data_IF_502784126696
#
_entry.id   IF_502784126696
#
_cell.length_a   1.000
_cell.length_b   1.000
_cell.length_c   1.000
_cell.angle_alpha   90.00
_cell.angle_beta   90.00
_cell.angle_gamma   90.00
#
_symmetry.space_group_name_H-M   'P 1'
#
loop_
_entity.id
_entity.type
_entity.pdbx_description
1 polymer ?
#
# COMPACT_ATOMS: atom_id res chain seq x y z
N UNK A 1 -15.78 7.85 -36.47
CA UNK A 1 -14.40 7.91 -36.49
C UNK A 1 -13.81 7.10 -35.67
N UNK A 2 -13.47 5.78 -35.74
CA UNK A 2 -12.78 4.82 -34.44
C UNK A 2 -11.66 4.87 -35.27
N UNK A 3 -10.92 5.32 -34.69
CA UNK A 3 -9.21 5.45 -35.53
C UNK A 3 -8.50 4.51 -35.11
N UNK A 4 -7.96 3.62 -35.94
CA UNK A 4 -7.43 2.66 -36.17
C UNK A 4 -5.78 3.16 -35.83
N UNK A 5 -5.54 2.54 -34.32
CA UNK A 5 -4.50 2.83 -33.27
C UNK A 5 -3.28 1.67 -34.34
N UNK A 6 -2.55 2.21 -34.81
CA UNK A 6 -1.43 1.68 -35.72
C UNK A 6 -0.91 0.08 -34.76
N UNK A 7 -0.73 -1.10 -35.15
CA UNK A 7 -0.38 -1.83 -34.52
C UNK A 7 1.04 -1.86 -33.44
N UNK A 8 2.05 -1.41 -34.25
CA UNK A 8 3.49 -1.01 -33.18
C UNK A 8 2.66 -0.85 -32.08
N UNK A 9 2.18 0.90 -31.34
CA UNK A 9 1.50 1.13 -30.34
C UNK A 9 0.85 -0.02 -29.42
N UNK A 10 -0.13 -0.63 -29.89
CA UNK A 10 -1.34 -1.97 -29.32
C UNK A 10 -0.11 -2.80 -28.81
N UNK A 11 1.00 -3.21 -29.71
CA UNK A 11 1.97 -3.71 -28.73
C UNK A 11 3.30 -3.57 -27.67
N UNK A 12 3.12 -1.59 -27.79
CA UNK A 12 3.99 -1.19 -27.09
C UNK A 12 3.33 -1.11 -25.64
N UNK A 13 1.74 -0.83 -25.93
CA UNK A 13 0.72 -0.95 -24.43
C UNK A 13 0.62 -1.86 -23.72
N UNK A 14 1.01 -3.24 -24.90
CA UNK A 14 0.24 -4.45 -24.26
C UNK A 14 1.50 -4.75 -23.43
N UNK A 15 2.85 -4.65 -23.39
CA UNK A 15 4.26 -4.78 -23.25
C UNK A 15 4.27 -4.34 -21.97
N UNK A 16 3.83 -2.73 -22.13
CA UNK A 16 4.16 -1.49 -20.88
C UNK A 16 3.10 -2.26 -20.10
N UNK A 17 1.75 -2.56 -20.41
CA UNK A 17 0.54 -3.26 -19.26
C UNK A 17 1.12 -4.59 -18.56
N UNK A 18 1.84 -5.44 -19.54
CA UNK A 18 2.36 -6.46 -18.92
C UNK A 18 3.87 -6.34 -18.00
N UNK A 19 4.31 -5.09 -18.21
CA UNK A 19 5.28 -5.30 -17.26
C UNK A 19 5.15 -4.29 -16.43
N UNK A 20 3.65 -3.02 -16.07
CA UNK A 20 3.03 -3.08 -14.69
C UNK A 20 2.56 -3.77 -14.11
N UNK A 21 2.57 -5.14 -14.31
CA UNK A 21 1.99 -6.12 -13.89
C UNK A 21 2.58 -6.49 -12.01
N UNK A 22 4.23 -5.95 -11.67
CA UNK A 22 4.54 -6.10 -10.72
C UNK A 22 4.25 -5.07 -10.09
N UNK A 23 3.47 -3.59 -10.47
CA UNK A 23 2.57 -2.87 -9.44
C UNK A 23 1.63 -3.26 -8.88
N UNK A 24 1.39 -4.59 -9.17
CA UNK A 24 -0.58 -4.81 -8.79
C UNK A 24 -0.29 -4.55 -7.39
N UNK A 25 -1.59 -4.38 -6.47
CA UNK A 25 -2.02 -3.60 -5.89
C UNK A 25 -2.00 -5.38 -4.72
N UNK A 26 -0.94 -5.83 -3.87
CA UNK A 26 -1.22 -6.94 -3.03
C UNK A 26 -2.05 -6.53 -1.80
N UNK A 27 -2.52 -7.58 -1.34
CA UNK A 27 -3.34 -7.53 0.45
C UNK A 27 -2.51 -7.25 1.40
N UNK A 28 -1.08 -7.02 1.32
CA UNK A 28 -0.52 -6.30 2.59
C UNK A 28 0.12 -4.90 3.12
N UNK A 29 -0.52 -4.02 2.06
CA UNK A 29 -0.81 -2.58 2.15
C UNK A 29 -2.00 -1.80 2.73
N UNK A 30 -1.83 -0.83 3.04
CA UNK A 30 -2.97 0.49 3.23
C UNK A 30 -3.32 1.32 1.68
N UNK A 31 -3.95 1.90 1.58
CA UNK A 31 -4.56 2.70 0.47
C UNK A 31 -3.41 3.45 0.06
N UNK A 32 -3.28 4.44 1.13
CA UNK A 32 -2.14 5.18 1.40
C UNK A 32 -0.95 4.96 0.95
N UNK A 33 0.21 3.64 0.89
CA UNK A 33 0.70 2.80 0.57
C UNK A 33 0.69 3.00 -1.24
N UNK A 34 -0.61 2.53 -1.53
CA UNK A 34 -1.02 2.32 -2.93
C UNK A 34 -0.68 3.20 -4.17
N UNK A 35 -1.45 4.69 -3.18
CA UNK A 35 -1.33 5.76 -3.72
C UNK A 35 0.22 6.01 -4.09
N UNK A 36 1.28 5.61 -3.19
CA UNK A 36 2.71 6.10 -3.98
C UNK A 36 3.25 4.48 -4.39
N UNK A 37 3.09 3.28 -4.43
CA UNK A 37 4.51 2.71 -4.78
C UNK A 37 2.97 2.60 -6.26
N UNK A 38 1.82 2.36 -6.53
CA UNK A 38 1.27 1.61 -7.78
C UNK A 38 0.73 2.88 -8.49
N UNK A 39 -0.13 3.79 -8.08
CA UNK A 39 -0.85 4.59 -8.54
C UNK A 39 -0.09 5.91 -8.87
N UNK A 40 0.99 6.44 -8.12
CA UNK A 40 2.18 7.61 -8.47
C UNK A 40 3.16 6.76 -9.56
N UNK A 41 3.59 5.53 -9.02
CA UNK A 41 4.69 5.09 -9.89
C UNK A 41 4.28 5.36 -11.32
N UNK A 42 2.90 4.15 -11.61
CA UNK A 42 2.37 4.18 -12.94
C UNK A 42 1.87 5.31 -13.46
N UNK A 43 1.93 6.60 -12.97
CA UNK A 43 1.41 7.75 -13.62
C UNK A 43 2.73 8.22 -14.44
N UNK A 44 3.72 8.07 -13.34
CA UNK A 44 4.96 8.83 -13.69
C UNK A 44 5.16 8.01 -14.73
N UNK A 45 5.18 6.61 -15.32
CA UNK A 45 6.04 5.83 -15.64
C UNK A 45 5.05 6.30 -17.49
N UNK A 46 4.14 5.91 -17.53
CA UNK A 46 2.89 6.49 -18.27
C UNK A 46 3.29 7.20 -19.08
N UNK A 47 3.49 8.73 -17.89
CA UNK A 47 3.85 10.26 -18.57
C UNK A 47 5.17 10.23 -19.63
N UNK A 48 6.04 9.21 -18.52
CA UNK A 48 7.52 9.05 -19.22
C UNK A 48 7.23 8.76 -20.46
N UNK A 49 6.91 7.84 -21.18
CA UNK A 49 6.39 7.46 -22.00
C UNK A 49 5.97 8.14 -22.83
N UNK A 50 4.81 8.66 -22.72
CA UNK A 50 4.19 9.86 -23.42
C UNK A 50 4.42 11.12 -24.06
N UNK A 51 6.31 11.59 -23.20
CA UNK A 51 6.75 12.46 -23.29
C UNK A 51 7.65 11.85 -24.81
N UNK A 52 8.52 10.56 -24.33
CA UNK A 52 9.26 10.62 -25.10
C UNK A 52 8.97 9.72 -26.01
N UNK A 53 7.47 9.74 -26.47
CA UNK A 53 6.50 9.39 -27.89
C UNK A 53 6.70 11.19 -28.27
N UNK A 54 6.43 11.72 -27.79
CA UNK A 54 6.81 13.36 -28.40
C UNK A 54 7.68 13.97 -28.58
N UNK A 55 8.78 13.37 -28.37
CA UNK A 55 10.15 13.64 -28.24
C UNK A 55 11.01 12.64 -29.80
N UNK A 56 10.57 11.37 -29.79
CA UNK A 56 11.18 11.12 -30.70
C UNK A 56 9.88 10.58 -32.11
N UNK A 57 9.17 10.86 -31.95
CA UNK A 57 8.02 10.07 -32.87
C UNK A 57 7.64 11.33 -33.53
N UNK A 58 7.97 13.29 -33.01
CA UNK A 58 7.26 14.07 -33.85
C UNK A 58 8.47 15.27 -34.06
N UNK A 59 8.15 16.36 -34.22
CA UNK A 59 8.72 17.78 -34.17
C UNK A 59 8.98 18.24 -32.86
N UNK A 60 9.77 17.76 -31.87
CA UNK A 60 10.08 18.21 -30.38
C UNK A 60 10.53 20.05 -30.24
N UNK A 61 11.04 20.31 -31.46
CA UNK A 61 11.31 22.15 -32.05
C UNK A 61 11.09 22.30 -33.23
N UNK A 62 10.44 23.62 -33.76
CA UNK A 62 10.29 24.15 -34.94
C UNK A 62 11.08 25.20 -35.16
N UNK A 63 11.84 26.09 -36.01
CA UNK A 63 12.53 26.95 -36.09
C UNK A 63 12.06 28.08 -37.10
N UNK A 64 11.96 29.19 -36.84
CA UNK A 64 12.05 30.24 -37.60
C UNK A 64 13.28 30.68 -38.61
N UNK A 65 13.36 30.12 -39.60
CA UNK A 65 14.71 29.76 -40.63
C UNK A 65 14.51 30.73 -41.91
N UNK A 66 15.57 31.57 -42.79
CA UNK A 66 15.26 32.43 -43.83
C UNK A 66 14.99 31.73 -44.47
N UNK A 67 14.23 32.62 -45.69
CA UNK A 67 13.76 31.73 -47.11
C UNK A 67 14.55 31.02 -47.94
N UNK A 68 15.79 30.97 -47.65
CA UNK A 68 16.91 30.80 -48.41
C UNK A 68 17.38 29.07 -48.24
N UNK A 69 16.79 28.60 -46.82
CA UNK A 69 17.41 27.34 -46.40
C UNK A 69 16.37 26.67 -47.06
N UNK A 70 16.82 25.42 -47.88
CA UNK A 70 15.98 24.44 -48.15
C UNK A 70 15.56 23.67 -46.95
N UNK A 71 14.64 22.79 -47.26
CA UNK A 71 13.93 21.77 -46.36
C UNK A 71 14.60 20.66 -45.42
N UNK A 72 15.98 20.35 -46.43
CA UNK A 72 16.78 19.41 -45.77
C UNK A 72 18.02 20.52 -44.64
N UNK A 73 18.00 21.26 -44.33
CA UNK A 73 18.83 22.24 -43.82
C UNK A 73 17.94 23.18 -42.53
N UNK A 74 16.51 22.89 -43.10
CA UNK A 74 15.61 23.20 -42.15
C UNK A 74 15.75 21.80 -40.78
N UNK A 75 15.68 20.63 -41.70
CA UNK A 75 15.72 19.81 -40.44
C UNK A 75 17.08 19.36 -39.92
N UNK A 76 18.35 19.49 -40.50
CA UNK A 76 19.51 19.95 -39.93
C UNK A 76 19.72 20.92 -38.98
N UNK A 77 19.35 21.97 -39.08
CA UNK A 77 19.29 23.46 -37.79
C UNK A 77 18.32 22.91 -36.71
N UNK A 78 16.77 22.36 -36.88
CA UNK A 78 16.45 22.03 -35.78
C UNK A 78 16.45 20.93 -35.06
N UNK A 79 17.49 19.48 -35.73
CA UNK A 79 18.15 18.70 -34.88
C UNK A 79 19.18 19.51 -33.98
N UNK A 80 20.21 20.21 -34.80
CA UNK A 80 20.92 21.28 -34.42
C UNK A 80 21.17 21.51 -33.11
N UNK A 81 20.02 22.44 -33.20
CA UNK A 81 19.66 23.67 -32.16
C UNK A 81 18.56 22.57 -31.15
N UNK A 82 18.00 21.36 -31.45
CA UNK A 82 17.86 20.12 -30.07
C UNK A 82 19.00 19.90 -29.47
N UNK A 83 19.80 19.65 -30.40
CA UNK A 83 20.89 18.83 -29.72
C UNK A 83 22.09 19.58 -28.29
N UNK A 84 21.92 21.09 -29.10
CA UNK A 84 22.95 21.99 -28.71
C UNK A 84 22.40 22.59 -27.57
N UNK A 85 20.97 22.41 -27.06
CA UNK A 85 20.38 23.74 -26.40
C UNK A 85 19.77 24.77 -26.91
N UNK A 86 19.06 25.22 -26.29
CA UNK A 86 18.70 26.58 -26.58
C UNK A 86 18.44 27.49 -25.38
N UNK A 87 18.46 29.03 -25.80
CA UNK A 87 18.80 29.84 -24.43
C UNK A 87 17.19 30.58 -24.56
N UNK A 88 16.79 31.13 -23.49
CA UNK A 88 15.77 31.71 -23.38
C UNK A 88 16.18 33.66 -22.78
N UNK A 89 15.77 34.61 -23.99
CA UNK A 89 16.05 35.77 -23.72
C UNK A 89 14.27 36.48 -23.78
N UNK A 90 13.99 37.17 -23.34
CA UNK A 90 12.43 38.47 -22.91
C UNK A 90 12.35 38.69 -24.47
N UNK A 91 11.32 39.00 -25.36
CA UNK A 91 11.72 39.81 -25.87
C UNK A 91 11.86 41.37 -26.76
N UNK A 92 11.80 42.18 -24.90
CA UNK A 92 12.16 43.57 -24.76
C UNK A 92 13.34 43.59 -24.21
N UNK A 93 14.57 42.73 -23.79
CA UNK A 93 15.42 42.79 -23.76
C UNK A 93 16.54 42.68 -24.95
N UNK A 94 17.82 43.37 -25.06
CA UNK A 94 18.61 42.97 -25.95
C UNK A 94 19.45 41.55 -25.74
N UNK A 95 19.56 41.09 -26.70
CA UNK A 95 20.94 39.61 -26.04
C UNK A 95 22.30 40.08 -26.20
N UNK A 96 21.99 38.69 -25.07
CA UNK A 96 23.32 39.08 -24.21
C UNK A 96 24.62 39.18 -24.89
N UNK A 97 25.60 39.99 -24.82
CA UNK A 97 26.85 40.30 -25.37
C UNK A 97 28.16 38.94 -24.77
N UNK A 98 28.74 38.59 -25.55
CA UNK A 98 29.54 37.43 -25.01
C UNK A 98 28.53 35.76 -24.80
N UNK A 99 29.67 34.41 -24.69
CA UNK A 99 29.49 33.27 -24.69
C UNK A 99 28.84 32.76 -23.83
N UNK A 100 29.43 33.32 -22.39
CA UNK A 100 29.38 32.61 -21.53
C UNK A 100 27.84 33.11 -20.83
N UNK A 101 27.43 34.52 -21.18
CA UNK A 101 26.38 35.36 -20.47
C UNK A 101 24.95 34.52 -20.88
N UNK A 102 25.44 33.67 -22.14
CA UNK A 102 24.43 32.86 -23.03
C UNK A 102 24.29 31.36 -23.01
N UNK A 103 25.23 30.64 -21.81
CA UNK A 103 25.22 29.46 -21.91
C UNK A 103 24.20 29.54 -20.26
N UNK A 104 25.23 30.55 -19.76
CA UNK A 104 24.18 30.87 -18.07
C UNK A 104 22.81 31.04 -18.35
N UNK A 105 22.49 30.88 -19.75
CA UNK A 105 20.57 31.34 -19.82
C UNK A 105 20.24 30.33 -20.79
N UNK A 106 20.85 28.96 -21.07
CA UNK A 106 20.81 27.87 -21.56
C UNK A 106 19.51 27.06 -20.99
N UNK A 107 18.80 26.38 -21.48
CA UNK A 107 17.41 25.51 -21.18
C UNK A 107 17.39 24.26 -21.59
N UNK A 108 17.58 22.82 -20.78
CA UNK A 108 18.27 21.86 -20.94
C UNK A 108 17.73 20.60 -20.60
N UNK A 109 16.65 20.91 -19.45
CA UNK A 109 15.94 20.28 -18.61
C UNK A 109 14.73 19.44 -19.41
N UNK A 110 14.11 20.16 -20.67
CA UNK A 110 13.33 19.06 -21.06
C UNK A 110 13.82 18.15 -22.13
N UNK A 111 15.17 18.15 -22.35
CA UNK A 111 15.77 16.84 -22.39
C UNK A 111 15.81 15.74 -22.06
N UNK A 112 15.88 15.92 -20.28
CA UNK A 112 16.67 14.92 -19.18
C UNK A 112 14.93 14.56 -18.74
N UNK A 113 13.80 15.42 -19.11
CA UNK A 113 12.30 15.54 -17.82
C UNK A 113 11.57 13.58 -18.34
N UNK A 114 12.22 12.43 -19.24
CA UNK A 114 11.43 11.52 -19.18
C UNK A 114 12.30 10.70 -18.28
N UNK A 115 13.51 10.73 -18.21
CA UNK A 115 14.56 9.82 -17.55
C UNK A 115 14.58 10.39 -16.01
N UNK A 116 14.26 11.63 -15.79
CA UNK A 116 13.68 11.94 -14.27
C UNK A 116 12.86 11.66 -13.97
N UNK A 117 11.75 11.64 -14.75
CA UNK A 117 10.09 10.81 -14.09
C UNK A 117 10.22 9.48 -13.54
N UNK A 118 11.36 8.33 -14.69
CA UNK A 118 11.60 7.26 -14.68
C UNK A 118 12.10 7.03 -13.40
N UNK A 119 13.20 7.64 -13.13
CA UNK A 119 14.01 8.01 -11.54
C UNK A 119 12.92 8.07 -10.56
N UNK A 120 12.07 8.97 -10.45
CA UNK A 120 11.20 9.20 -9.64
C UNK A 120 10.29 8.00 -9.49
N UNK A 121 10.41 7.50 -10.43
CA UNK A 121 8.85 6.10 -10.45
C UNK A 121 10.28 5.27 -9.73
N UNK A 122 10.82 4.87 -9.87
CA UNK A 122 11.43 3.73 -9.26
C UNK A 122 11.54 4.57 -7.47
N UNK A 123 12.09 5.51 -7.46
CA UNK A 123 11.69 6.16 -5.76
C UNK A 123 10.66 6.22 -5.49
N UNK A 124 9.47 6.18 -6.07
CA UNK A 124 8.30 5.55 -5.31
C UNK A 124 8.04 4.50 -4.88
N UNK A 125 8.47 3.27 -5.70
CA UNK A 125 8.49 2.03 -5.64
C UNK A 125 9.05 1.78 -4.83
N UNK A 126 10.65 2.18 -4.01
CA UNK A 126 11.58 1.54 -2.96
C UNK A 126 10.81 1.62 -1.99
N UNK A 127 10.50 2.31 -0.85
CA UNK A 127 9.53 1.73 0.06
C UNK A 127 8.95 0.26 0.40
N UNK A 128 8.16 0.57 -0.72
CA UNK A 128 7.49 -0.86 -1.28
C UNK A 128 8.31 -1.94 -0.90
N UNK A 129 9.12 -1.78 -1.99
CA UNK A 129 10.24 -3.24 -1.97
C UNK A 129 11.30 -3.26 -0.86
N UNK A 130 11.54 -2.30 0.02
CA UNK A 130 12.49 -2.44 1.15
C UNK A 130 11.47 -3.26 1.93
N UNK A 131 10.04 -3.00 2.16
CA UNK A 131 9.27 -3.52 3.08
C UNK A 131 8.64 -5.00 2.37
N UNK A 132 8.78 -5.29 1.51
CA UNK A 132 8.83 -6.72 1.05
C UNK A 132 10.25 -7.69 0.69
N UNK A 133 11.37 -6.88 0.88
CA UNK A 133 12.43 -7.61 1.29
C UNK A 133 12.85 -8.05 2.86
N UNK A 134 12.24 -7.30 3.66
CA UNK A 134 12.44 -6.61 5.29
C UNK A 134 11.28 -7.74 5.81
N UNK A 135 9.82 -7.82 5.28
CA UNK A 135 8.90 -8.46 6.16
C UNK A 135 9.24 -9.65 6.03
N UNK A 136 9.32 -10.71 5.03
CA UNK A 136 9.58 -12.05 5.16
C UNK A 136 10.57 -12.19 5.86
N UNK A 137 11.77 -11.77 6.40
CA UNK A 137 12.91 -11.47 7.64
C UNK A 137 11.65 -11.90 8.60
N UNK A 138 11.07 -11.51 9.22
CA UNK A 138 10.28 -11.80 9.94
C UNK A 138 9.88 -13.23 10.12
N UNK A 139 9.30 -13.73 9.74
CA UNK A 139 8.06 -14.98 9.30
C UNK A 139 6.97 -14.93 9.84
N UNK A 140 6.73 -14.04 10.14
CA UNK A 140 5.19 -13.85 9.62
C UNK A 140 4.50 -13.98 7.90
N UNK A 141 4.32 -14.83 8.07
CA UNK A 141 3.55 -15.05 6.52
C UNK A 141 2.59 -14.19 6.08
N UNK A 142 2.74 -13.09 6.09
CA UNK A 142 2.31 -11.74 6.17
C UNK A 142 0.57 -11.62 5.00
N UNK A 143 1.29 -12.20 3.81
CA UNK A 143 0.54 -12.66 2.55
C UNK A 143 -0.39 -13.45 2.61
N UNK A 144 0.14 -15.15 3.35
CA UNK A 144 -0.41 -16.03 3.25
C UNK A 144 -1.99 -15.97 4.51
N UNK A 145 -1.71 -15.64 5.44
CA UNK A 145 -2.54 -14.81 6.37
C UNK A 145 -3.77 -14.26 6.13
N UNK A 146 -3.13 -13.08 4.81
CA UNK A 146 -4.95 -12.03 4.27
C UNK A 146 -5.26 -13.11 3.27
N UNK A 147 -4.55 -14.13 2.37
CA UNK A 147 -5.30 -14.51 1.39
C UNK A 147 -6.01 -15.59 2.06
N UNK A 148 -5.56 -16.02 3.26
CA UNK A 148 -6.77 -16.45 3.88
C UNK A 148 -8.24 -16.26 4.56
N UNK A 149 -7.68 -15.09 4.80
CA UNK A 149 -9.03 -13.98 5.39
C UNK A 149 -9.36 -13.41 4.12
N UNK A 150 -9.29 -13.25 2.90
CA UNK A 150 -9.69 -12.50 2.47
C UNK A 150 -10.53 -13.79 1.16
N UNK A 151 -10.37 -14.99 1.46
CA UNK A 151 -10.90 -16.10 0.46
C UNK A 151 -12.22 -15.99 0.41
N UNK A 152 -12.45 -16.38 -0.85
CA UNK A 152 -14.16 -16.46 -1.64
C UNK A 152 -14.90 -17.16 -0.77
N UNK A 153 -14.32 -18.65 -0.24
CA UNK A 153 -15.02 -19.43 0.47
C UNK A 153 -15.59 -18.94 1.86
N UNK A 154 -14.97 -18.06 2.58
CA UNK A 154 -15.34 -17.15 3.28
C UNK A 154 -17.37 -16.64 3.60
N UNK A 155 -17.61 -16.42 2.25
CA UNK A 155 -18.93 -16.01 2.00
C UNK A 155 -19.72 -17.65 3.03
N UNK A 156 -19.72 -18.32 2.77
CA UNK A 156 -19.93 -19.51 3.44
C UNK A 156 -19.71 -19.96 4.68
N UNK A 157 -20.98 -19.72 5.54
CA UNK A 157 -20.74 -19.57 7.19
C UNK A 157 -19.78 -20.90 8.09
N UNK A 158 -19.87 -22.28 6.95
CA UNK A 158 -19.17 -23.47 7.52
C UNK A 158 -17.57 -23.38 7.61
N UNK A 159 -17.59 -23.08 5.61
CA UNK A 159 -16.02 -23.07 5.41
C UNK A 159 -15.07 -21.72 6.12
N UNK A 160 -16.28 -20.71 6.19
CA UNK A 160 -15.41 -19.00 7.47
C UNK A 160 -14.97 -19.39 8.64
N UNK A 161 -15.95 -20.71 9.39
CA UNK A 161 -15.81 -20.77 10.79
C UNK A 161 -14.49 -21.69 10.93
N UNK A 162 -14.05 -22.63 9.99
CA UNK A 162 -12.95 -23.44 9.54
C UNK A 162 -11.95 -22.92 9.22
N UNK A 163 -11.83 -21.62 8.63
CA UNK A 163 -10.92 -20.75 7.96
C UNK A 163 -10.76 -19.96 9.16
N UNK A 164 -11.44 -19.43 10.33
CA UNK A 164 -11.27 -18.79 11.32
C UNK A 164 -10.60 -19.73 12.12
N UNK A 165 -11.20 -20.80 12.30
CA UNK A 165 -10.68 -21.24 13.57
C UNK A 165 -8.81 -21.87 13.32
N UNK A 166 -8.46 -22.30 12.19
CA UNK A 166 -7.31 -22.64 11.44
C UNK A 166 -6.20 -21.17 11.73
N UNK A 167 -7.10 -19.83 11.11
CA UNK A 167 -6.11 -18.78 10.85
C UNK A 167 -6.09 -18.52 12.96
N UNK A 168 -6.83 -18.50 13.23
CA UNK A 168 -6.55 -18.06 15.07
C UNK A 168 -5.96 -19.29 15.63
N UNK A 169 -5.41 -20.34 15.65
CA UNK A 169 -4.47 -21.04 15.87
C UNK A 169 -3.62 -21.18 15.16
N UNK A 170 -2.98 -20.66 14.00
CA UNK A 170 -2.12 -20.39 13.48
C UNK A 170 -1.56 -19.13 14.09
N UNK A 171 -1.91 -17.68 14.36
CA UNK A 171 -1.53 -16.60 14.79
C UNK A 171 -1.32 -17.29 16.18
N UNK A 172 -1.87 -17.75 17.26
CA UNK A 172 -2.03 -18.05 18.63
C UNK A 172 -0.65 -18.53 18.35
N UNK A 173 -0.51 -19.93 17.39
CA UNK A 173 1.05 -20.83 17.65
C UNK A 173 2.19 -19.28 17.04
N UNK A 174 2.05 -18.64 16.04
CA UNK A 174 2.89 -17.90 15.71
C UNK A 174 3.35 -17.00 16.79
N UNK A 175 2.36 -16.60 17.60
CA UNK A 175 2.53 -15.19 18.40
C UNK A 175 2.88 -15.83 19.87
N UNK A 176 3.13 -17.51 20.04
CA UNK A 176 3.55 -18.05 21.15
C UNK A 176 4.78 -18.59 21.02
N UNK A 177 5.07 -19.22 19.99
CA UNK A 177 6.41 -20.02 19.52
C UNK A 177 7.45 -18.88 19.47
N UNK A 178 7.63 -17.71 18.93
CA UNK A 178 8.63 -16.96 18.06
C UNK A 178 9.08 -16.12 19.18
N UNK A 179 8.45 -15.64 20.22
CA UNK A 179 9.08 -14.94 21.49
C UNK A 179 9.92 -16.21 22.48
N UNK A 180 9.53 -17.47 22.58
CA UNK A 180 10.99 -17.77 23.31
C UNK A 180 12.32 -17.87 22.87
N UNK A 181 12.48 -17.27 21.09
CA UNK A 181 13.96 -17.43 21.30
C UNK A 181 14.51 -15.69 21.36
N UNK A 182 13.66 -15.15 21.86
CA UNK A 182 14.49 -13.93 22.35
C UNK A 182 15.24 -13.56 23.43
N UNK A 183 15.27 -14.76 24.35
CA UNK A 183 15.69 -14.60 25.60
C UNK A 183 17.39 -14.82 25.63
N UNK A 184 17.88 -15.26 24.71
CA UNK A 184 19.57 -15.72 24.83
C UNK A 184 19.91 -16.47 23.88
N UNK A 185 20.24 -15.34 22.54
CA UNK A 185 20.83 -16.02 21.27
C UNK A 185 22.91 -15.49 21.46
N UNK A 186 23.75 -16.47 21.18
CA UNK A 186 24.92 -15.66 21.21
C UNK A 186 25.81 -14.32 20.47
N UNK A 187 25.19 -14.30 19.47
CA UNK A 187 25.20 -13.40 18.12
C UNK A 187 24.76 -12.25 18.05
N UNK A 188 24.46 -11.68 19.46
CA UNK A 188 24.15 -10.18 19.60
C UNK A 188 25.25 -9.45 19.35
N UNK A 189 25.06 -8.71 17.84
CA UNK A 189 25.94 -7.65 17.11
C UNK A 189 26.51 -6.59 18.47
N UNK A 190 27.48 -6.62 19.14
CA UNK A 190 27.67 -5.35 20.06
C UNK A 190 27.61 -4.24 19.34
N UNK A 191 28.27 -4.09 18.42
CA UNK A 191 28.26 -2.83 17.85
C UNK A 191 27.27 -2.18 16.92
N UNK A 192 26.77 -2.86 15.97
CA UNK A 192 25.62 -2.56 14.98
C UNK A 192 24.27 -2.97 15.73
N UNK A 193 23.83 -2.45 17.01
CA UNK A 193 22.66 -2.12 17.51
C UNK A 193 21.34 -2.42 16.71
N UNK A 194 21.49 -2.04 15.35
CA UNK A 194 20.23 -1.68 14.56
C UNK A 194 20.28 -3.15 13.63
N UNK A 195 21.15 -3.96 13.34
CA UNK A 195 21.01 -5.13 12.85
C UNK A 195 20.99 -6.10 13.22
N UNK A 196 20.24 -6.23 14.78
CA UNK A 196 19.68 -7.25 16.11
C UNK A 196 17.64 -6.64 15.64
N UNK A 197 17.34 -5.71 15.07
CA UNK A 197 16.20 -5.41 15.07
C UNK A 197 15.23 -6.94 14.83
N UNK A 198 15.61 -7.90 13.94
CA UNK A 198 15.13 -9.18 14.05
C UNK A 198 14.94 -9.76 15.05
N UNK A 199 15.15 -9.74 16.17
CA UNK A 199 15.02 -10.45 17.65
C UNK A 199 14.32 -9.83 18.70
N UNK A 200 13.30 -8.57 18.45
CA UNK A 200 12.49 -7.20 18.79
C UNK A 200 11.47 -8.08 19.01
N UNK A 201 10.63 -7.92 20.04
CA UNK A 201 9.17 -7.87 19.84
C UNK A 201 8.15 -6.81 19.27
N UNK A 202 8.51 -6.10 18.53
CA UNK A 202 7.50 -5.43 17.69
C UNK A 202 8.61 -5.01 16.27
N UNK A 203 9.32 -5.76 15.73
CA UNK A 203 9.91 -5.73 14.71
C UNK A 203 9.06 -5.18 13.43
N UNK A 204 7.93 -6.18 13.44
CA UNK A 204 7.09 -5.66 11.99
C UNK A 204 6.49 -4.63 12.34
N UNK A 205 5.94 -4.13 13.60
CA UNK A 205 5.29 -2.79 13.87
C UNK A 205 6.17 -1.38 13.77
N UNK A 206 7.19 -1.82 13.81
CA UNK A 206 8.46 -0.59 13.93
C UNK A 206 8.71 -0.86 12.41
N UNK A 207 9.58 -2.10 11.62
CA UNK A 207 9.78 -1.70 10.40
C UNK A 207 8.87 -0.90 9.14
N UNK A 208 6.98 -1.19 9.70
CA UNK A 208 6.13 -0.97 9.06
C UNK A 208 5.75 0.82 9.11
N UNK A 209 6.19 1.33 10.37
CA UNK A 209 6.20 2.65 10.87
C UNK A 209 7.32 3.07 9.92
N UNK A 210 8.61 2.95 10.17
CA UNK A 210 9.44 3.00 9.08
C UNK A 210 9.62 3.32 7.86
N UNK A 211 8.26 2.35 6.87
CA UNK A 211 8.28 2.50 5.81
C UNK A 211 7.39 3.70 5.43
N UNK A 212 6.05 3.85 6.44
CA UNK A 212 5.53 4.72 6.50
C UNK A 212 6.26 6.41 6.32
N UNK A 213 7.64 6.18 7.38
CA UNK A 213 8.17 7.35 7.46
C UNK A 213 9.15 7.44 6.14
N UNK A 214 9.39 6.52 5.39
CA UNK A 214 10.13 6.45 4.07
C UNK A 214 9.26 7.16 3.29
N UNK A 215 8.17 6.63 2.67
CA UNK A 215 6.93 7.50 2.04
C UNK A 215 6.91 9.16 2.33
N UNK A 216 6.48 9.81 3.84
CA UNK A 216 6.58 10.97 3.78
C UNK A 216 7.89 11.28 3.27
N UNK A 217 9.10 10.61 3.74
CA UNK A 217 10.40 11.69 3.15
C UNK A 217 10.65 10.96 1.84
N UNK A 218 10.36 10.48 1.17
CA UNK A 218 10.31 10.28 -0.36
C UNK A 218 9.38 11.40 -0.95
N UNK A 219 8.36 11.69 -0.71
CA UNK A 219 7.41 12.51 -0.88
C UNK A 219 7.95 13.90 -1.22
N UNK A 220 8.00 14.18 0.12
CA UNK A 220 9.34 15.74 0.75
C UNK A 220 10.64 15.82 -0.38
N UNK A 221 11.63 14.69 -0.19
CA UNK A 221 11.98 14.61 -1.18
C UNK A 221 11.93 14.94 -2.47
N UNK A 222 11.16 14.13 -2.99
CA UNK A 222 10.32 14.57 -4.98
C UNK A 222 9.82 15.68 -5.04
N UNK A 223 8.94 16.22 -3.75
CA UNK A 223 9.28 17.92 -4.39
C UNK A 223 10.19 18.58 -4.17
N UNK A 224 11.78 18.48 -3.43
CA UNK A 224 12.56 19.07 -3.33
C UNK A 224 13.40 18.71 -5.04
N UNK A 225 13.47 17.86 -5.39
CA UNK A 225 14.13 17.59 -6.70
C UNK A 225 13.32 17.75 -7.88
N UNK A 226 11.91 17.81 -7.61
CA UNK A 226 11.39 18.41 -8.63
C UNK A 226 11.66 20.48 -8.59
N UNK A 227 11.84 20.87 -7.80
CA UNK A 227 12.29 22.26 -7.72
C UNK A 227 14.03 22.71 -8.21
N UNK A 228 14.54 21.79 -8.08
CA UNK A 228 16.02 21.64 -8.40
C UNK A 228 16.29 21.69 -9.72
N UNK A 229 15.35 20.63 -10.19
CA UNK A 229 15.42 19.91 -11.52
C UNK A 229 14.79 21.49 -12.47
N UNK A 230 13.87 21.91 -12.08
CA UNK A 230 13.36 23.27 -13.05
C UNK A 230 14.11 24.20 -12.94
N UNK A 231 15.49 24.13 -12.15
CA UNK A 231 16.64 25.37 -11.83
C UNK A 231 15.55 26.77 -11.62
N UNK A 232 14.17 26.74 -10.61
CA UNK A 232 13.49 28.00 -10.16
C UNK A 232 14.21 28.83 -9.25
N UNK A 233 15.65 29.18 -9.21
CA UNK A 233 16.20 29.74 -8.66
C UNK A 233 15.83 31.22 -7.52
N UNK A 234 13.97 31.81 -8.87
CA UNK A 234 13.65 32.76 -8.61
C UNK A 234 12.67 32.43 -7.18
N UNK A 235 12.06 31.29 -6.96
CA UNK A 235 11.15 30.58 -6.29
C UNK A 235 11.47 29.70 -4.76
N UNK A 236 11.68 29.69 -3.68
CA UNK A 236 12.06 28.86 -2.70
C UNK A 236 11.10 27.66 -3.19
N UNK A 237 9.48 27.32 -3.28
CA UNK A 237 9.13 26.61 -3.58
C UNK A 237 7.93 26.65 -5.01
N UNK A 238 8.51 26.06 -6.03
CA UNK A 238 7.85 26.02 -7.82
C UNK A 238 7.01 26.34 -7.40
N UNK A 239 6.04 25.96 -7.28
CA UNK A 239 4.67 25.65 -7.51
C UNK A 239 3.44 26.36 -6.64
N UNK A 240 3.81 26.87 -5.65
CA UNK A 240 3.26 27.70 -4.96
C UNK A 240 3.69 29.07 -5.59
N UNK A 241 4.59 29.39 -6.05
CA UNK A 241 5.18 30.83 -7.17
C UNK A 241 4.21 30.64 -8.83
N UNK A 242 4.78 29.49 -9.65
CA UNK A 242 3.62 29.15 -10.56
C UNK A 242 2.02 29.27 -10.77
N UNK A 243 1.39 28.81 -9.35
CA UNK A 243 0.06 28.57 -9.00
C UNK A 243 0.34 30.10 -8.76
N UNK A 244 0.47 31.06 -7.84
CA UNK A 244 0.33 32.42 -7.96
C UNK A 244 0.54 33.43 -9.13
N UNK A 245 1.16 32.79 -10.22
CA UNK A 245 1.74 33.36 -11.12
C UNK A 245 0.41 33.29 -11.92
N UNK A 246 0.11 31.81 -12.16
CA UNK A 246 -1.38 31.66 -12.80
C UNK A 246 -2.50 31.99 -12.43
N UNK A 247 -2.70 32.68 -11.32
CA UNK A 247 -3.74 33.42 -10.21
C UNK A 247 -4.00 34.69 -10.76
N UNK A 248 -2.54 35.15 -10.70
CA UNK A 248 -2.65 36.59 -10.83
C UNK A 248 -2.51 37.04 -12.69
N UNK A 249 -2.55 36.20 -13.10
CA UNK A 249 -2.83 36.23 -14.63
C UNK A 249 -1.23 36.57 -15.65
N UNK A 250 -0.25 36.10 -14.99
CA UNK A 250 1.14 36.76 -15.49
C UNK A 250 1.63 36.17 -16.42
N UNK A 251 1.47 36.71 -18.02
CA UNK A 251 2.09 35.92 -18.89
C UNK A 251 3.29 35.14 -18.56
N UNK A 252 3.42 34.38 -19.29
CA UNK A 252 4.85 33.20 -19.25
C UNK A 252 5.68 33.86 -20.17
N UNK A 253 5.49 34.73 -20.44
CA UNK A 253 6.96 35.84 -21.43
C UNK A 253 7.63 36.69 -20.54
N UNK A 254 6.90 36.50 -19.30
CA UNK A 254 7.64 37.63 -18.39
C UNK A 254 8.30 36.36 -16.82
N UNK A 255 7.44 35.93 -16.71
CA UNK A 255 8.46 34.88 -15.94
C UNK A 255 9.44 34.47 -16.32
N UNK A 256 9.84 34.02 -17.45
CA UNK A 256 10.74 33.09 -17.88
C UNK A 256 10.76 31.30 -17.66
N UNK A 257 10.18 31.29 -16.84
CA UNK A 257 9.38 29.78 -16.74
C UNK A 257 8.67 29.30 -17.15
N UNK A 258 9.61 27.71 -18.23
CA UNK A 258 8.58 27.05 -19.17
C UNK A 258 8.90 28.25 -20.27
N UNK A 259 10.01 28.87 -20.97
CA UNK A 259 9.98 29.39 -22.16
C UNK A 259 9.36 28.40 -23.56
N UNK A 260 8.79 29.04 -24.13
CA UNK A 260 7.67 28.26 -25.35
C UNK A 260 8.46 28.55 -26.39
N UNK A 261 9.30 29.72 -27.01
CA UNK A 261 10.02 30.40 -27.49
C UNK A 261 11.50 30.82 -27.13
N UNK A 262 12.54 30.00 -27.84
CA UNK A 262 14.01 30.21 -27.36
C UNK A 262 15.08 30.72 -28.59
N UNK A 263 16.26 31.09 -28.41
CA UNK A 263 16.76 31.62 -29.57
C UNK A 263 18.25 30.29 -29.09
N UNK A 264 18.60 29.92 -30.50
CA UNK A 264 19.45 28.88 -30.94
C UNK A 264 20.75 29.62 -31.92
N UNK A 265 21.78 29.72 -31.46
CA UNK A 265 23.11 29.86 -32.36
C UNK A 265 23.63 28.60 -33.34
N UNK A 266 23.54 28.86 -34.54
CA UNK A 266 24.21 28.08 -35.24
C UNK A 266 25.47 29.17 -36.28
N UNK A 267 26.54 27.91 -35.56
CA UNK A 267 27.68 28.35 -36.01
C UNK A 267 28.07 27.55 -37.55
N UNK A 268 28.20 28.50 -38.64
CA UNK A 268 28.69 28.05 -40.10
C UNK A 268 29.91 28.37 -40.83
N UNK A 269 30.84 27.01 -40.73
CA UNK A 269 31.84 27.67 -41.48
C UNK A 269 31.80 27.98 -43.01
N UNK A 270 32.10 29.23 -43.86
CA UNK A 270 32.26 29.75 -44.72
C UNK A 270 33.78 30.52 -45.58
N UNK A 271 34.12 29.34 -46.44
CA UNK A 271 35.31 30.14 -46.41
C UNK A 271 36.70 30.49 -45.65
N UNK A 272 36.62 29.58 -44.46
CA UNK A 272 37.60 30.30 -43.39
C UNK A 272 36.98 31.00 -41.98
N UNK A 273 35.93 31.62 -42.39
CA UNK A 273 35.23 31.90 -41.41
C UNK A 273 34.10 32.02 -40.99
N UNK A 274 33.74 31.88 -39.14
CA UNK A 274 32.76 31.63 -38.57
C UNK A 274 31.66 32.58 -38.86
N UNK A 275 30.47 31.88 -39.29
CA UNK A 275 29.20 33.14 -39.21
C UNK A 275 28.12 32.39 -38.50
N UNK A 276 27.80 33.46 -37.56
CA UNK A 276 26.90 33.00 -36.23
C UNK A 276 25.70 33.60 -36.91
N UNK A 277 24.74 32.65 -37.06
CA UNK A 277 23.02 32.58 -36.80
C UNK A 277 22.89 32.25 -36.15
N UNK A 278 21.32 33.47 -35.28
CA UNK A 278 20.48 33.10 -34.20
C UNK A 278 19.46 33.19 -34.84
N UNK A 279 18.86 32.26 -34.63
CA UNK A 279 17.41 31.06 -35.11
C UNK A 279 16.30 31.02 -34.08
N UNK A 280 15.31 32.01 -34.41
CA UNK A 280 14.11 32.00 -33.17
C UNK A 280 13.69 30.38 -33.31
N UNK A 281 13.09 29.78 -32.14
CA UNK A 281 12.74 28.37 -32.15
C UNK A 281 11.72 28.20 -31.00
N UNK A 282 10.99 27.43 -31.27
CA UNK A 282 9.52 27.11 -30.74
C UNK A 282 9.43 25.78 -29.87
N UNK A 283 9.56 25.83 -28.78
CA UNK A 283 10.05 24.89 -28.02
C UNK A 283 8.52 23.42 -27.94
N UNK A 284 7.79 22.99 -28.69
CA UNK A 284 6.80 22.58 -28.74
C UNK A 284 6.60 21.44 -27.28
N UNK A 285 7.92 20.96 -26.86
CA UNK A 285 7.73 19.96 -26.15
C UNK A 285 7.09 20.28 -24.86
N UNK A 286 7.60 22.19 -24.80
CA UNK A 286 7.91 22.37 -23.28
C UNK A 286 6.37 22.91 -22.79
N UNK A 287 5.51 22.97 -23.91
CA UNK A 287 3.97 22.94 -23.41
C UNK A 287 3.59 21.88 -22.60
N UNK A 288 3.56 20.70 -22.99
CA UNK A 288 3.50 19.42 -22.28
C UNK A 288 4.39 19.51 -20.86
N UNK A 289 5.47 19.65 -20.96
CA UNK A 289 6.32 19.36 -19.95
C UNK A 289 5.85 20.33 -18.39
N UNK A 290 5.00 21.77 -18.84
CA UNK A 290 4.60 22.88 -17.90
C UNK A 290 3.73 22.11 -17.51
N UNK A 291 2.57 21.54 -17.87
CA UNK A 291 1.13 20.96 -18.05
C UNK A 291 1.09 19.57 -16.75
N UNK A 292 2.71 18.84 -17.14
CA UNK A 292 2.50 17.40 -16.31
C UNK A 292 2.86 18.23 -15.09
N UNK A 293 3.82 19.07 -14.96
CA UNK A 293 4.63 19.65 -13.77
C UNK A 293 3.91 20.06 -12.77
N UNK A 294 2.99 21.07 -13.64
CA UNK A 294 2.00 21.39 -12.22
C UNK A 294 0.71 20.48 -11.69
N UNK A 295 0.17 19.79 -13.15
CA UNK A 295 -0.57 18.48 -12.14
C UNK A 295 0.86 17.79 -11.12
N UNK A 296 1.71 17.47 -11.54
CA UNK A 296 2.94 16.64 -10.75
C UNK A 296 2.74 17.33 -8.87
N UNK A 297 2.71 18.93 -9.07
CA UNK A 297 2.86 19.45 -7.89
C UNK A 297 2.01 19.65 -7.36
N UNK A 298 0.62 19.61 -7.48
CA UNK A 298 -0.59 19.77 -7.04
C UNK A 298 -0.68 17.96 -6.66
N UNK A 299 -0.09 17.19 -7.17
CA UNK A 299 -0.67 15.49 -6.65
C UNK A 299 0.56 14.70 -6.09
N UNK A 300 1.65 15.58 -5.52
CA UNK A 300 2.81 15.27 -4.19
C UNK A 300 2.49 16.39 -3.30
N UNK A 301 1.94 17.55 -3.29
CA UNK A 301 1.21 18.09 -2.23
C UNK A 301 0.19 17.49 -1.64
N UNK A 302 -0.80 17.03 -2.28
CA UNK A 302 -1.76 16.01 -1.90
C UNK A 302 -1.35 14.57 -1.16
N UNK A 303 -0.23 14.04 -1.81
CA UNK A 303 0.09 12.96 -1.41
C UNK A 303 1.17 13.09 -0.33
N UNK A 304 1.73 14.44 0.22
CA UNK A 304 2.68 14.74 1.30
C UNK A 304 1.34 14.66 2.71
N UNK A 305 -0.14 15.62 2.20
CA UNK A 305 -0.94 15.35 2.93
C UNK A 305 -1.19 14.15 3.59
N UNK A 306 -1.60 12.91 2.69
CA UNK A 306 -1.98 11.80 2.93
C UNK A 306 -1.39 11.15 3.78
N UNK A 307 0.37 10.93 3.06
CA UNK A 307 1.32 10.30 3.81
C UNK A 307 1.52 10.90 5.32
N UNK A 308 1.60 12.14 5.51
CA UNK A 308 1.62 12.57 6.99
C UNK A 308 0.74 12.12 7.84
N UNK A 309 -0.59 12.49 7.59
CA UNK A 309 -1.92 11.32 8.29
C UNK A 309 -1.65 10.04 8.27
N UNK A 310 -1.19 9.31 7.27
CA UNK A 310 -1.04 8.16 7.47
C UNK A 310 -0.16 7.53 8.87
N UNK A 311 0.88 7.79 8.23
CA UNK A 311 1.82 7.75 8.95
C UNK A 311 2.12 8.32 10.54
N UNK A 312 1.07 9.36 11.18
CA UNK A 312 0.84 9.93 12.26
C UNK A 312 -0.68 9.03 12.86
N UNK A 313 -1.61 8.60 12.06
CA UNK A 313 -2.45 7.53 12.52
C UNK A 313 -1.61 6.61 12.96
N UNK A 314 -0.94 6.06 12.23
CA UNK A 314 0.14 4.57 12.21
C UNK A 314 0.60 4.78 13.80
N UNK A 315 1.49 5.80 13.58
CA UNK A 315 1.94 6.03 15.32
C UNK A 315 0.86 5.86 16.42
N UNK A 316 0.08 6.75 16.49
CA UNK A 316 -0.84 6.92 17.05
C UNK A 316 -1.60 5.79 17.63
N UNK A 317 -1.69 4.86 16.86
CA UNK A 317 -2.25 3.85 16.82
C UNK A 317 -1.69 2.82 17.66
N UNK A 318 -0.73 2.56 17.12
CA UNK A 318 0.59 1.06 17.13
C UNK A 318 1.19 1.33 18.62
N UNK A 319 1.65 2.66 18.61
CA UNK A 319 2.52 2.35 19.73
C UNK A 319 1.92 2.87 20.91
N UNK A 320 0.67 3.61 21.60
CA UNK A 320 0.42 3.76 22.97
C UNK A 320 -0.21 2.18 23.19
N UNK A 321 -0.40 1.93 24.04
CA UNK A 321 -0.54 0.62 24.82
C UNK A 321 -1.64 0.71 24.76
N UNK A 322 -2.26 1.82 25.51
CA UNK A 322 -3.59 2.03 25.93
C UNK A 322 -4.53 2.20 24.59
N UNK A 323 -4.25 2.65 23.44
CA UNK A 323 -4.66 1.85 22.21
C UNK A 323 -5.07 0.93 21.24
N UNK A 324 -3.40 0.19 21.52
CA UNK A 324 -3.63 -0.90 21.28
C UNK A 324 -4.82 -1.99 21.92
N UNK A 325 -5.31 -1.79 23.47
CA UNK A 325 -5.70 -2.32 24.28
C UNK A 325 -7.27 -2.15 23.46
N UNK A 326 -7.27 -0.84 23.44
CA UNK A 326 -8.65 0.30 22.99
C UNK A 326 -9.12 -0.87 21.50
N UNK A 327 -8.36 -1.06 20.91
CA UNK A 327 -8.32 -1.40 19.79
C UNK A 327 -9.35 -3.25 19.43
N UNK A 328 -8.32 -3.69 20.45
CA UNK A 328 -8.75 -5.55 21.01
C UNK A 328 -9.84 -5.63 21.41
N UNK A 329 -9.89 -4.80 23.01
CA UNK A 329 -11.95 -4.25 23.49
C UNK A 329 -12.61 -4.29 23.00
N UNK A 330 -12.81 -3.29 21.40
CA UNK A 330 -13.74 -2.82 20.99
C UNK A 330 -14.02 -4.36 19.90
N UNK A 331 -13.27 -4.74 19.68
CA UNK A 331 -13.57 -6.04 18.75
C UNK A 331 -14.12 -7.58 19.80
N UNK A 332 -13.91 -7.64 21.06
CA UNK A 332 -14.30 -8.27 21.88
C UNK A 332 -15.64 -7.79 22.33
N UNK A 333 -16.42 -6.27 22.91
CA UNK A 333 -17.27 -5.99 22.73
C UNK A 333 -18.25 -6.11 21.92
N UNK A 334 -17.59 -6.18 20.56
CA UNK A 334 -18.84 -6.43 19.10
C UNK A 334 -18.72 -8.15 18.89
N UNK A 335 -18.05 -8.87 19.68
CA UNK A 335 -17.74 -10.55 19.69
C UNK A 335 -19.45 -11.19 20.35
N UNK A 336 -18.85 -10.47 21.79
CA UNK A 336 -20.04 -10.93 22.86
C UNK A 336 -20.45 -9.51 23.36
N UNK A 337 -22.14 -9.33 23.86
CA UNK A 337 -22.77 -8.69 24.43
C UNK A 337 -22.39 -8.31 25.69
N UNK A 338 -22.06 -9.63 26.53
CA UNK A 338 -21.59 -9.98 27.65
C UNK A 338 -20.19 -9.64 28.54
N UNK A 339 -19.70 -9.31 26.86
CA UNK A 339 -18.21 -8.89 28.05
C UNK A 339 -18.42 -7.17 28.01
N UNK A 340 -18.01 -7.20 29.17
CA UNK A 340 -18.09 -6.24 29.57
C UNK A 340 -16.50 -5.14 30.05
N UNK A 341 -15.44 -4.24 29.53
CA UNK A 341 -14.79 -4.19 29.69
C UNK A 341 -13.93 -3.64 31.28
N UNK A 342 -14.54 -3.40 31.88
CA UNK A 342 -14.73 -3.20 33.46
C UNK A 342 -14.77 -4.48 34.59
N UNK A 343 -14.59 -5.52 34.49
CA UNK A 343 -14.63 -6.41 34.48
C UNK A 343 -13.77 -7.61 34.36
N UNK A 344 -12.69 -7.82 33.27
CA UNK A 344 -12.01 -8.35 32.61
C UNK A 344 -10.58 -7.51 32.76
N UNK A 345 -10.46 -6.38 32.92
CA UNK A 345 -9.37 -5.38 32.96
C UNK A 345 -8.01 -5.69 33.12
N UNK A 346 -7.68 -6.81 34.31
CA UNK A 346 -6.09 -7.26 34.30
C UNK A 346 -6.10 -8.51 33.23
N UNK A 347 -7.29 -9.38 32.72
CA UNK A 347 -7.05 -10.35 32.03
C UNK A 347 -7.04 -10.08 30.35
N UNK A 348 -7.65 -8.92 30.25
CA UNK A 348 -7.57 -7.92 29.01
C UNK A 348 -5.87 -7.31 28.53
N UNK A 349 -5.24 -7.01 29.74
CA UNK A 349 -3.93 -6.31 29.55
C UNK A 349 -2.77 -7.09 29.83
N UNK A 350 -3.01 -9.01 30.26
CA UNK A 350 -2.28 -9.66 30.01
C UNK A 350 -1.99 -10.53 28.70
N UNK A 351 -3.74 -10.77 28.06
CA UNK A 351 -3.79 -11.01 27.03
C UNK A 351 -2.81 -9.93 26.55
N UNK A 352 -3.32 -8.64 26.02
CA UNK A 352 -2.55 -7.80 25.00
C UNK A 352 -1.19 -7.50 25.16
N UNK A 353 -0.94 -7.45 26.55
CA UNK A 353 0.94 -7.12 26.61
C UNK A 353 1.52 -8.54 26.28
N UNK A 354 1.41 -9.90 26.51
CA UNK A 354 1.91 -10.96 26.54
C UNK A 354 1.44 -11.98 25.97
N UNK A 355 0.18 -11.82 25.25
CA UNK A 355 -0.45 -13.20 24.70
C UNK A 355 -0.06 -12.68 22.92
N UNK A 356 -0.59 -11.26 22.55
CA UNK A 356 -1.03 -10.78 20.85
C UNK A 356 0.26 -9.92 20.70
N UNK A 357 0.76 -9.03 22.01
CA UNK A 357 2.13 -8.08 21.81
C UNK A 357 1.74 -7.22 20.53
N UNK A 358 2.54 -6.29 20.10
CA UNK A 358 2.43 -5.05 19.58
C UNK A 358 2.60 -5.58 18.51
N UNK A 359 3.33 -7.07 17.59
CA UNK A 359 3.30 -7.44 16.64
C UNK A 359 1.97 -7.76 15.82
N UNK A 360 1.17 -8.34 17.05
CA UNK A 360 0.19 -9.63 16.83
C UNK A 360 -1.14 -8.00 16.42
N UNK A 361 -1.04 -7.05 17.33
CA UNK A 361 -1.67 -6.45 17.04
C UNK A 361 -1.77 -5.04 15.87
N UNK A 362 -0.88 -5.25 15.29
CA UNK A 362 -0.30 -5.02 14.13
C UNK A 362 -0.90 -5.76 13.06
N UNK A 363 -1.05 -7.25 13.28
CA UNK A 363 -1.06 -7.72 12.07
C UNK A 363 -3.06 -7.87 11.80
N UNK A 364 -3.41 -8.03 13.10
CA UNK A 364 -4.71 -7.72 13.75
C UNK A 364 -5.28 -6.81 12.66
N UNK A 365 -4.57 -5.43 12.98
CA UNK A 365 -5.16 -4.36 12.34
C UNK A 365 -5.15 -4.28 10.84
N UNK A 366 -3.92 -5.10 10.29
CA UNK A 366 -4.23 -5.12 9.00
C UNK A 366 -4.94 -6.16 8.27
N UNK A 367 -5.34 -7.43 9.34
CA UNK A 367 -6.67 -8.08 9.13
C UNK A 367 -7.74 -7.10 8.58
N UNK A 368 -8.00 -6.45 9.74
CA UNK A 368 -8.88 -5.49 9.08
C UNK A 368 -9.17 -4.80 7.99
N UNK A 369 -8.04 -4.19 7.93
CA UNK A 369 -7.93 -3.38 6.87
C UNK A 369 -8.81 -4.38 5.22
N UNK A 370 -8.27 -5.53 4.71
CA UNK A 370 -8.16 -6.16 3.70
C UNK A 370 -9.49 -7.15 4.05
N UNK A 371 -9.23 -7.47 5.02
CA UNK A 371 -10.84 -8.93 5.19
C UNK A 371 -12.24 -8.30 5.89
N UNK A 372 -11.63 -7.34 6.41
CA UNK A 372 -12.84 -6.50 6.90
C UNK A 372 -13.17 -6.38 8.78
N UNK A 373 -13.89 -5.60 9.47
CA UNK A 373 -14.52 -5.62 10.53
C UNK A 373 -14.46 -6.88 11.31
N UNK A 374 -15.55 -8.14 10.59
CA UNK A 374 -16.37 -9.14 11.24
C UNK A 374 -15.76 -10.13 11.30
N UNK A 375 -14.40 -10.03 10.18
CA UNK A 375 -13.82 -11.53 10.42
C UNK A 375 -12.31 -11.29 11.24
N UNK A 376 -11.90 -10.33 11.58
CA UNK A 376 -11.22 -9.41 12.78
C UNK A 376 -11.45 -9.62 13.85
N UNK A 377 -13.10 -9.86 14.27
CA UNK A 377 -13.39 -9.22 15.51
C UNK A 377 -13.58 -11.30 15.95
N UNK A 378 -13.93 -11.41 14.66
CA UNK A 378 -14.23 -13.66 15.20
C UNK A 378 -13.14 -14.32 15.50
N UNK A 379 -11.82 -13.84 15.05
CA UNK A 379 -10.57 -14.37 15.23
C UNK A 379 -10.24 -14.09 16.60
N UNK A 380 -10.20 -12.68 17.22
CA UNK A 380 -9.84 -12.52 18.30
C UNK A 380 -11.01 -13.07 18.80
N UNK A 381 -11.79 -13.41 19.06
CA UNK A 381 -12.45 -13.97 20.20
C UNK A 381 -12.15 -15.61 20.17
N UNK A 382 -12.07 -16.18 19.21
CA UNK A 382 -11.39 -17.10 19.13
C UNK A 382 -9.86 -17.79 19.74
N UNK A 383 -9.65 -16.66 19.74
CA UNK A 383 -7.84 -16.34 20.16
C UNK A 383 -7.83 -15.53 21.55
N UNK A 384 -9.06 -15.28 22.08
CA UNK A 384 -9.38 -14.68 23.58
C UNK A 384 -10.14 -16.10 24.42
N UNK A 385 -10.91 -16.77 23.62
CA UNK A 385 -11.29 -18.26 24.13
C UNK A 385 -10.34 -19.15 24.40
N UNK A 386 -9.31 -19.49 23.46
CA UNK A 386 -7.98 -19.97 23.54
C UNK A 386 -6.80 -19.61 24.67
N UNK A 387 -6.85 -18.23 24.93
CA UNK A 387 -6.08 -17.76 26.14
C UNK A 387 -7.33 -17.99 27.42
N UNK A 388 -8.19 -17.45 27.85
CA UNK A 388 -8.52 -18.40 28.94
C UNK A 388 -8.81 -19.38 29.09
N UNK A 389 -8.73 -20.35 28.22
CA UNK A 389 -8.70 -22.20 28.16
C UNK A 389 -7.36 -22.15 28.75
N UNK A 390 -6.35 -21.88 28.15
CA UNK A 390 -4.40 -22.27 29.04
C UNK A 390 -4.43 -21.34 29.88
N UNK A 391 -5.38 -20.70 30.39
CA UNK A 391 -4.88 -19.75 31.97
C UNK A 391 -5.69 -20.64 32.93
N UNK A 392 -7.01 -20.89 32.30
CA UNK A 392 -7.51 -22.00 33.29
C UNK A 392 -6.85 -23.65 33.63
N UNK A 393 -6.48 -23.98 32.50
CA UNK A 393 -5.73 -24.88 32.64
C UNK A 393 -4.12 -24.84 33.14
N UNK A 394 -3.65 -23.84 33.25
CA UNK A 394 -2.77 -23.59 34.23
C UNK A 394 -2.85 -23.42 35.66
N UNK A 395 -3.71 -23.00 36.01
CA UNK A 395 -4.59 -22.27 37.38
C UNK A 395 -5.22 -24.00 38.10
N UNK A 396 -5.57 -24.83 37.39
CA UNK A 396 -5.84 -25.91 37.86
C UNK A 396 -4.85 -27.10 37.72
N UNK A 397 -3.84 -27.04 37.02
CA UNK A 397 -2.74 -27.79 37.20
C UNK A 397 -1.67 -27.06 38.66
N UNK A 398 -1.55 -25.61 39.11
CA UNK A 398 -1.20 -25.54 39.68
C UNK A 398 -1.51 -25.80 41.25
N UNK A 399 -3.50 -25.87 41.30
CA UNK A 399 -3.84 -26.68 42.57
C UNK A 399 -3.92 -27.92 42.50
N UNK A 400 -3.50 -28.74 41.44
CA UNK A 400 -3.53 -30.00 41.46
C UNK A 400 -2.09 -30.05 42.05
N UNK A 401 -1.54 -29.55 41.70
CA UNK A 401 0.49 -29.64 42.03
C UNK A 401 0.75 -29.46 44.07
N UNK A 402 -0.23 -28.34 44.52
CA UNK A 402 -0.35 -28.15 45.93
C UNK A 402 -0.87 -28.94 46.35
N UNK A 403 -2.12 -29.83 45.96
CA UNK A 403 -3.11 -30.39 47.18
C UNK A 403 -2.56 -32.31 46.74
N UNK A 404 -1.96 -32.29 45.42
CA UNK A 404 -1.08 -33.61 45.81
C UNK A 404 0.29 -33.69 46.43
N UNK A 405 0.96 -33.16 46.63
CA UNK A 405 1.70 -32.90 47.82
C UNK A 405 1.89 -32.77 49.56
N UNK A 406 0.08 -33.46 50.00
CA UNK A 406 -0.30 -32.92 51.05
C UNK A 406 -1.44 -34.58 51.26
N UNK A 407 -0.60 -35.05 52.20
CA UNK A 407 -1.29 -36.67 52.63
C UNK A 407 -1.59 -37.52 51.46
N UNK A 408 -0.42 -38.49 51.40
CA UNK A 408 -1.39 -40.22 51.43
C UNK A 408 0.21 -41.18 52.07
N UNK A 409 0.04 -40.75 53.60
CA UNK A 409 0.58 -41.65 54.37
C UNK A 409 -0.41 -41.95 55.06
N UNK A 410 -1.57 -43.02 54.96
CA UNK A 410 -2.06 -43.74 55.89
C UNK A 410 -2.74 -44.87 55.55
N UNK A 411 -2.22 -46.24 56.07
CA UNK A 411 -2.56 -47.70 55.22
C UNK A 411 -3.95 -47.92 55.92
N UNK A 412 -4.68 -48.92 54.73
CA UNK A 412 -5.70 -49.69 54.98
C UNK A 412 -5.79 -50.80 53.80
N UNK A 413 -5.30 -51.82 53.77
CA UNK A 413 -5.17 -53.20 53.04
C UNK A 413 -6.18 -54.07 53.35
N UNK A 414 -7.06 -54.14 52.17
CA UNK A 414 -7.33 -56.10 52.06
C UNK A 414 -8.51 -55.56 50.86
N UNK A 415 -7.88 -56.76 50.13
CA UNK A 415 -8.63 -57.76 48.97
C UNK A 415 -10.05 -57.40 48.34
N UNK A 416 -9.84 -57.50 47.27
CA UNK A 416 -10.31 -58.25 46.24
C UNK A 416 -10.15 -57.62 44.63
N UNK A 417 -10.52 -58.74 43.87
CA UNK A 417 -10.44 -58.65 42.70
C UNK A 417 -11.50 -58.30 41.48
N UNK A 418 -11.81 -58.62 40.53
CA UNK A 418 -12.71 -57.91 39.82
C UNK A 418 -13.82 -57.89 39.19
N UNK A 419 -14.68 -56.91 39.35
CA UNK A 419 -15.81 -57.46 38.02
C UNK A 419 -16.58 -56.02 37.32
N UNK A 420 -16.86 -55.67 36.40
CA UNK A 420 -17.84 -54.68 35.64
C UNK A 420 -18.51 -54.31 36.50
N UNK A 421 -18.67 -52.30 36.05
CA UNK A 421 -19.52 -51.99 35.60
C UNK A 421 -18.99 -50.18 35.33
N UNK A 422 -19.15 -50.12 33.74
CA UNK A 422 -19.09 -48.94 33.30
C UNK A 422 -19.85 -47.94 34.20
N UNK A 423 -19.41 -47.07 34.94
CA UNK A 423 -19.96 -45.82 35.90
C UNK A 423 -19.01 -44.87 35.48
N UNK A 424 -19.41 -44.07 34.02
CA UNK A 424 -18.61 -42.66 33.46
C UNK A 424 -19.17 -41.59 34.45
N UNK A 425 -17.98 -41.30 35.46
CA UNK A 425 -18.01 -39.90 35.97
C UNK A 425 -17.88 -38.84 35.23
N UNK A 426 -19.35 -37.96 35.00
CA UNK A 426 -19.18 -37.32 34.30
C UNK A 426 -18.84 -36.20 34.31
N UNK A 427 -18.37 -35.43 33.55
CA UNK A 427 -17.42 -33.50 33.97
C UNK A 427 -18.46 -32.79 33.87
N UNK A 428 -18.46 -31.92 34.93
CA UNK A 428 -19.69 -30.86 34.42
C UNK A 428 -19.29 -30.18 33.40
N UNK A 429 -20.36 -30.59 32.50
CA UNK A 429 -20.27 -29.17 31.11
C UNK A 429 -19.69 -28.19 31.34
N UNK A 430 -18.99 -27.32 31.80
CA UNK A 430 -18.92 -25.74 31.35
C UNK A 430 -19.48 -25.54 30.23
N UNK A 431 -20.91 -24.73 30.53
CA UNK A 431 -21.59 -24.62 29.22
C UNK A 431 -20.64 -23.84 27.75
N UNK A 432 -21.05 -24.79 26.73
CA UNK A 432 -20.62 -24.18 25.61
C UNK A 432 -21.88 -23.00 25.82
N UNK A 433 -21.46 -21.70 26.43
CA UNK A 433 -21.92 -20.43 25.92
C UNK A 433 -22.56 -20.45 24.65
N UNK A 434 -23.85 -20.34 24.00
CA UNK A 434 -24.41 -20.23 22.48
C UNK A 434 -24.16 -18.58 22.45
N UNK A 435 -22.79 -18.52 22.09
CA UNK A 435 -22.59 -16.62 21.52
C UNK A 435 -23.66 -16.86 20.16
N UNK A 436 -24.89 -15.83 20.08
CA UNK A 436 -25.99 -15.80 19.00
C UNK A 436 -24.92 -14.70 18.28
N UNK A 437 -24.71 -15.65 17.56
CA UNK A 437 -24.60 -14.56 16.17
C UNK A 437 -25.59 -13.72 15.57
N UNK A 438 -25.29 -12.27 15.76
CA UNK A 438 -25.90 -11.28 15.14
C UNK A 438 -26.45 -11.46 13.71
N UNK A 439 -27.36 -12.29 13.95
CA UNK A 439 -28.09 -11.93 12.00
C UNK A 439 -28.67 -11.56 11.73
N UNK A 440 -29.04 -10.59 11.30
CA UNK A 440 -30.35 -9.92 11.02
C UNK A 440 -30.52 -10.21 9.82
N UNK A 441 -32.21 -10.99 9.81
CA UNK A 441 -32.69 -11.84 8.43
C UNK A 441 -33.22 -10.58 7.68
N UNK A 442 -33.05 -10.31 7.18
CA UNK A 442 -33.29 -9.55 5.51
C UNK A 442 -34.50 -11.06 4.87
N UNK A 443 -35.27 -10.86 5.72
CA UNK A 443 -37.05 -11.76 4.99
C UNK A 443 -38.24 -10.76 4.91
N UNK A 444 -38.58 -10.26 3.81
CA UNK A 444 -39.82 -9.87 3.33
C UNK A 444 -40.76 -10.71 4.14
N UNK A 445 -41.64 -9.73 4.70
CA UNK A 445 -42.71 -10.29 5.26
C UNK A 445 -43.70 -10.57 3.94
N UNK A 446 -44.84 -11.68 4.48
CA UNK A 446 -46.04 -11.72 3.63
C UNK A 446 -46.08 -12.73 5.08
N UNK A 447 -47.81 -13.11 5.01
CA UNK A 447 -48.59 -13.08 5.98
C UNK A 447 -48.87 -14.61 6.30
N UNK A 448 -49.53 -14.61 7.85
CA UNK A 448 -49.83 -15.34 8.55
C UNK A 448 -51.12 -15.55 8.24
N UNK A 449 -52.07 -17.34 7.85
CA UNK A 449 -53.33 -17.52 8.20
C UNK A 449 -53.04 -19.00 8.62
N UNK A 450 -53.99 -19.51 9.64
CA UNK A 450 -53.91 -20.81 10.44
C UNK A 450 -55.34 -21.90 10.24
N UNK A 451 -55.20 -22.66 9.85
CA UNK A 451 -56.12 -23.94 10.93
C UNK A 451 -56.34 -25.41 9.99
N UNK A 452 -56.49 -26.11 10.90
CA UNK A 452 -56.53 -28.11 10.53
C UNK A 452 -57.69 -28.64 9.72
N UNK A 453 -57.00 -29.77 9.12
CA UNK A 453 -58.07 -30.73 9.25
C UNK A 453 -57.82 -31.73 7.90
N UNK A 454 -57.59 -33.12 8.97
CA UNK A 454 -57.13 -34.36 8.53
C UNK A 454 -58.14 -34.77 7.35
N UNK A 455 -58.11 -35.94 6.65
CA UNK A 455 -57.36 -36.76 5.75
C UNK A 455 -57.62 -37.06 4.94
N UNK A 456 -56.77 -38.18 3.81
CA UNK A 456 -56.88 -39.17 2.79
C UNK A 456 -56.48 -39.43 1.66
N UNK A 457 -56.05 -40.48 1.65
CA UNK A 457 -55.99 -41.42 0.09
C UNK A 457 -55.07 -41.05 -0.93
N UNK A 458 -54.37 -42.37 -1.10
CA UNK A 458 -53.70 -43.46 -2.14
C UNK A 458 -52.96 -43.12 -3.34
N UNK A 459 -52.00 -43.84 -3.28
CA UNK A 459 -51.69 -44.68 -4.55
C UNK A 459 -51.14 -44.12 -5.78
N UNK A 460 -49.37 -44.37 -6.25
CA UNK A 460 -48.77 -44.73 -7.28
C UNK A 460 -48.54 -44.01 -8.21
N UNK A 461 -47.28 -44.30 -9.10
CA UNK A 461 -46.42 -43.51 -10.34
C UNK A 461 -46.54 -44.00 -11.41
N UNK A 462 -45.86 -44.08 -12.31
CA UNK A 462 -44.85 -42.96 -12.97
C UNK A 462 -44.87 -43.55 -14.53
N UNK A 463 -44.82 -42.28 -15.40
CA UNK A 463 -44.36 -42.45 -16.83
C UNK A 463 -44.54 -40.24 -17.30
N UNK A 464 -43.61 -40.21 -17.74
CA UNK A 464 -42.71 -40.49 -18.84
C UNK A 464 -42.74 -39.59 -20.31
N UNK A 465 -42.80 -38.58 -20.87
CA UNK A 465 -42.21 -38.53 -21.85
C UNK A 465 -41.40 -37.52 -22.62
N UNK A 466 -41.13 -37.46 -23.94
CA UNK A 466 -39.86 -36.66 -24.72
C UNK A 466 -41.01 -35.50 -25.01
N UNK A 467 -39.68 -34.73 -25.95
CA UNK A 467 -39.86 -33.79 -26.99
C UNK A 467 -40.32 -32.22 -26.64
N UNK A 468 -39.12 -31.51 -26.28
CA UNK A 468 -38.41 -30.60 -28.39
C UNK A 468 -39.30 -29.56 -28.79
N UNK A 469 -38.63 -28.83 -29.14
CA UNK A 469 -38.97 -27.14 -29.27
C UNK A 469 -39.59 -25.98 -28.88
N UNK A 470 -39.30 -24.86 -28.86
CA UNK A 470 -38.42 -24.66 -30.05
C UNK A 470 -36.99 -23.35 -29.56
#
# INVERSE_FOLDING_TARGET
MQGNVPRSMRMVFAEVVGTLSFLQPQADDDIADRLHYYYTSTFLLVTAVLISLKMFGGRPIECWLPAEFKGSWEDYTEMFCWARNTYFVPFASEFPEGDEAREDRMVSYYQWTPFFLVICAFMFYSPCLIWRIMYDKSGIRLKDIMAFATDRSNIQPHARRANIHGLSAHLSSVFKHRFKFGTGHPNHHRFFRFLNLRFYEAYLTWLYIGIKLLFLVNVLLQMYLMNLFLQTDKYSFYGIGVLRDLLMGKPWSESGNFPRVTYCDLDIRQLGQIQRHTVQCVLVINIFTEKVFILLWLWYSLLAVISFTSFFTWILSSLPFDQRKRFIARRLELADVEFKRKNFQKELDEFVRDYVKMDGVFVLKMLTIHSGILICTEVVDCMWDAFLHEKGAAVIGGIIKENGHGKLDHKLSSERTPNSQHGGFEFPNVSQRRKTSVLVPLLSVDEAHPRDHHPDLYLRPPSGFKGIHE
#
